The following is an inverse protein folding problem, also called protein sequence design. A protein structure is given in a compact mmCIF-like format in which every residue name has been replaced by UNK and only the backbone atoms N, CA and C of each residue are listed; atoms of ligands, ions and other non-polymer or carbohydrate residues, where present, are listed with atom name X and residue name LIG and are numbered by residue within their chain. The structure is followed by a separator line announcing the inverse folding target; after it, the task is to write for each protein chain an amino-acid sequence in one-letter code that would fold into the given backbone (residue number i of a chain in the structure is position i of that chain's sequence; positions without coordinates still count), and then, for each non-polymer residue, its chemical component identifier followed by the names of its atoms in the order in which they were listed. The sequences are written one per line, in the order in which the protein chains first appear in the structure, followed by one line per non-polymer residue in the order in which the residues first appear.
data_IF_977161429857
#
_entry.id   IF_977161429857
#
_cell.length_a   1.000
_cell.length_b   1.000
_cell.length_c   1.000
_cell.angle_alpha   90.00
_cell.angle_beta   90.00
_cell.angle_gamma   90.00
#
_symmetry.space_group_name_H-M   'P 1'
#
loop_
_entity.id
_entity.type
_entity.pdbx_description
1 polymer ?
#
# COMPACT_ATOMS: atom_id res chain seq x y z
N UNK A 1 -14.67 -4.14 29.89
CA UNK A 1 -14.71 -2.32 28.81
C UNK A 1 -16.07 -2.57 28.56
N UNK A 2 -16.92 -2.62 29.14
CA UNK A 2 -18.30 -2.47 28.81
C UNK A 2 -18.15 -0.67 28.57
N UNK A 3 -19.50 -0.45 27.86
CA UNK A 3 -19.05 0.85 27.09
C UNK A 3 -18.12 1.49 26.13
N UNK A 4 -17.31 0.87 25.62
CA UNK A 4 -16.19 0.77 24.74
C UNK A 4 -16.57 1.17 23.17
N UNK A 5 -17.25 0.36 22.38
CA UNK A 5 -17.97 0.18 21.77
C UNK A 5 -18.84 1.17 21.51
N UNK A 6 -19.73 1.23 22.03
CA UNK A 6 -21.21 2.56 22.23
C UNK A 6 -20.49 3.88 22.26
N UNK A 7 -19.41 3.96 22.95
CA UNK A 7 -18.67 5.34 23.41
C UNK A 7 -18.06 5.94 22.09
N UNK A 8 -17.47 5.19 21.24
CA UNK A 8 -16.73 4.99 19.82
C UNK A 8 -17.97 4.92 18.91
N UNK A 9 -19.13 4.32 18.79
CA UNK A 9 -19.81 4.53 17.93
C UNK A 9 -20.30 5.94 17.94
N UNK A 10 -20.71 6.91 19.39
CA UNK A 10 -21.13 8.04 19.71
C UNK A 10 -20.43 9.14 18.69
N UNK A 11 -19.19 8.85 18.83
CA UNK A 11 -17.73 9.73 18.32
C UNK A 11 -17.96 10.14 17.24
N UNK A 12 -17.83 8.40 16.49
CA UNK A 12 -17.75 8.31 14.84
C UNK A 12 -18.99 8.98 14.49
N UNK A 13 -20.29 9.14 15.10
CA UNK A 13 -21.91 9.91 14.46
C UNK A 13 -21.54 11.09 14.05
N UNK A 14 -20.50 11.73 15.03
CA UNK A 14 -20.22 13.41 15.22
C UNK A 14 -18.75 13.57 14.33
N UNK A 15 -17.71 12.57 14.11
CA UNK A 15 -16.51 13.01 13.92
C UNK A 15 -16.05 12.03 12.69
N UNK A 16 -17.00 10.91 12.66
CA UNK A 16 -16.45 10.38 11.52
C UNK A 16 -16.34 11.12 9.90
N UNK A 17 -14.86 10.96 9.15
CA UNK A 17 -14.74 11.47 7.80
C UNK A 17 -15.53 11.05 7.24
N UNK A 18 -16.02 12.01 5.89
CA UNK A 18 -16.11 12.09 4.97
C UNK A 18 -15.63 11.74 3.87
N UNK A 19 -15.90 10.35 3.03
CA UNK A 19 -14.56 10.30 2.08
C UNK A 19 -15.58 9.59 1.40
N UNK A 20 -14.90 9.60 -0.24
CA UNK A 20 -15.93 9.02 -1.64
C UNK A 20 -16.36 7.13 -1.23
N UNK A 21 -15.81 6.61 -0.63
CA UNK A 21 -15.62 5.19 -0.60
C UNK A 21 -16.48 4.93 0.67
N UNK A 22 -16.86 5.91 1.44
CA UNK A 22 -18.14 5.89 2.59
C UNK A 22 -19.16 6.21 2.08
N UNK A 23 -19.52 6.74 0.96
CA UNK A 23 -21.02 7.20 0.44
C UNK A 23 -21.85 6.41 0.69
N UNK A 24 -22.59 5.93 2.07
CA UNK A 24 -23.86 4.64 2.19
C UNK A 24 -24.05 5.29 3.91
N UNK A 25 -23.94 5.89 4.37
CA UNK A 25 -24.18 5.88 6.13
C UNK A 25 -25.64 5.26 6.49
N UNK A 26 -26.10 4.12 6.53
CA UNK A 26 -27.38 3.59 6.69
C UNK A 26 -27.91 2.91 5.55
N UNK A 27 -26.79 1.81 4.51
CA UNK A 27 -27.17 1.61 3.71
C UNK A 27 -25.83 0.78 3.40
N UNK A 28 -26.74 -0.26 2.76
CA UNK A 28 -25.41 -1.99 2.76
C UNK A 28 -24.38 -1.18 1.51
N UNK A 29 -23.20 -0.98 1.78
CA UNK A 29 -22.26 -0.25 1.01
C UNK A 29 -21.73 -1.30 0.18
N UNK A 30 -21.33 -0.69 -1.18
CA UNK A 30 -21.10 -1.56 -2.10
C UNK A 30 -19.22 -2.46 -1.63
N UNK A 31 -19.30 -3.77 -1.79
CA UNK A 31 -18.28 -4.14 -1.14
C UNK A 31 -17.36 -4.06 -2.64
N UNK A 32 -17.19 -3.91 -4.08
CA UNK A 32 -16.36 -3.48 -4.79
C UNK A 32 -15.70 -2.09 -4.43
N UNK A 33 -16.69 -0.95 -4.27
CA UNK A 33 -16.29 0.39 -3.87
C UNK A 33 -15.23 0.56 -2.37
N UNK A 34 -15.57 -0.61 -1.52
CA UNK A 34 -15.05 -0.92 -0.11
C UNK A 34 -13.59 -1.73 0.17
N UNK A 35 -13.67 -2.63 -1.13
CA UNK A 35 -12.40 -3.68 -1.21
C UNK A 35 -11.56 -2.93 -1.90
N UNK A 36 -12.09 -1.85 -3.25
CA UNK A 36 -10.83 -1.08 -3.87
C UNK A 36 -10.44 0.07 -3.13
N UNK A 37 -11.15 0.54 -2.20
CA UNK A 37 -10.48 1.64 -1.67
C UNK A 37 -9.47 1.07 -0.22
N UNK A 38 -9.68 -0.38 0.23
CA UNK A 38 -8.62 -1.00 1.18
C UNK A 38 -7.87 -1.48 0.44
N UNK A 39 -7.93 -1.58 -1.06
CA UNK A 39 -6.43 -1.95 -1.35
C UNK A 39 -5.42 -0.97 -1.89
N UNK A 40 -6.14 -0.29 -2.19
CA UNK A 40 -5.14 1.44 -2.38
C UNK A 40 -4.82 1.80 -1.26
N UNK A 41 -5.31 1.84 0.07
CA UNK A 41 -4.93 2.52 0.78
C UNK A 41 -3.54 1.90 1.82
N UNK A 42 -3.35 0.19 1.54
CA UNK A 42 -2.45 -0.04 2.18
C UNK A 42 -1.03 0.83 2.09
N UNK A 43 -0.53 1.15 2.63
CA UNK A 43 0.56 1.63 2.96
C UNK A 43 0.66 3.46 1.94
N UNK A 44 -0.48 3.64 1.74
CA UNK A 44 -0.65 5.07 0.79
C UNK A 44 -1.71 5.64 1.56
N UNK A 45 -1.69 7.15 1.87
CA UNK A 45 -2.42 8.04 2.56
C UNK A 45 -3.53 8.06 1.85
N UNK A 46 -4.85 8.63 2.59
CA UNK A 46 -5.80 8.80 2.04
C UNK A 46 -5.58 10.22 0.98
N UNK A 47 -5.10 11.03 1.16
CA UNK A 47 -5.20 12.46 0.02
C UNK A 47 -3.99 11.66 -1.22
N UNK A 48 -3.42 11.19 -1.06
CA UNK A 48 -2.58 10.92 -2.26
C UNK A 48 -3.64 9.45 -2.89
N UNK A 49 -4.29 8.40 -2.21
CA UNK A 49 -5.33 7.57 -2.87
C UNK A 49 -6.26 8.04 -3.21
N UNK A 50 -7.26 8.98 -2.98
CA UNK A 50 -8.13 9.60 -2.91
C UNK A 50 -8.45 9.96 -4.38
N UNK A 51 -7.65 10.41 -5.63
CA UNK A 51 -7.72 10.74 -6.82
C UNK A 51 -7.60 9.57 -7.71
N UNK A 52 -6.97 8.32 -7.34
CA UNK A 52 -7.10 7.34 -7.87
C UNK A 52 -7.93 6.35 -7.47
N UNK A 53 -8.77 6.15 -6.15
CA UNK A 53 -9.98 6.18 -6.39
C UNK A 53 -10.88 6.52 -7.25
N UNK A 54 -11.07 7.73 -7.22
CA UNK A 54 -12.24 8.34 -8.26
C UNK A 54 -11.95 8.24 -9.64
N UNK A 55 -10.76 8.29 -9.69
CA UNK A 55 -10.58 7.70 -11.63
C UNK A 55 -11.04 6.19 -11.94
N UNK A 56 -10.43 5.10 -10.86
CA UNK A 56 -10.58 3.67 -11.35
C UNK A 56 -12.09 3.70 -11.02
N UNK A 57 -13.06 4.27 -9.75
CA UNK A 57 -14.47 3.88 -9.90
C UNK A 57 -15.39 4.20 -11.16
N UNK A 58 -14.69 5.46 -11.93
CA UNK A 58 -15.06 6.34 -13.15
C UNK A 58 -14.86 5.16 -13.95
N UNK A 59 -13.55 4.86 -14.31
CA UNK A 59 -13.28 4.23 -15.59
C UNK A 59 -13.61 2.55 -15.34
N UNK A 60 -13.95 2.06 -13.92
CA UNK A 60 -14.18 0.47 -13.70
C UNK A 60 -15.45 0.95 -12.82
N UNK A 61 -16.66 1.04 -13.03
CA UNK A 61 -17.66 1.20 -11.78
C UNK A 61 -17.79 -0.26 -11.34
N UNK A 62 -17.91 -1.40 -11.95
CA UNK A 62 -17.90 -2.78 -11.58
C UNK A 62 -16.44 -3.09 -11.32
N UNK A 63 -16.85 -4.74 -10.46
CA UNK A 63 -15.87 -5.54 -10.61
C UNK A 63 -15.45 -5.86 -12.02
N UNK A 64 -16.84 -6.71 -12.21
CA UNK A 64 -16.58 -7.40 -13.57
C UNK A 64 -16.21 -6.07 -14.64
N UNK A 65 -16.32 -4.65 -15.08
CA UNK A 65 -15.72 -4.18 -15.54
C UNK A 65 -14.30 -3.90 -15.59
N UNK A 66 -14.08 -3.92 -14.07
CA UNK A 66 -12.36 -4.45 -13.69
C UNK A 66 -12.01 -5.72 -14.16
N UNK A 67 -12.75 -6.79 -14.10
CA UNK A 67 -12.25 -8.32 -14.17
C UNK A 67 -12.00 -8.11 -15.54
N UNK A 68 -12.85 -7.53 -16.65
CA UNK A 68 -12.82 -7.22 -18.00
C UNK A 68 -11.41 -6.46 -18.47
N UNK A 69 -10.84 -5.46 -18.16
CA UNK A 69 -9.88 -4.95 -18.02
C UNK A 69 -8.66 -5.61 -18.56
N UNK A 70 -7.63 -4.89 -19.92
CA UNK A 70 -6.30 -5.91 -20.03
C UNK A 70 -5.52 -5.32 -18.60
N UNK A 71 -4.53 -6.03 -18.45
CA UNK A 71 -3.84 -5.88 -17.21
C UNK A 71 -3.04 -4.57 -17.45
N UNK A 72 -2.16 -4.19 -18.69
CA UNK A 72 -1.86 -2.61 -19.08
C UNK A 72 -2.44 -1.74 -18.47
N UNK A 73 -3.62 -1.51 -19.09
CA UNK A 73 -4.93 -0.31 -18.53
C UNK A 73 -4.75 -0.45 -17.28
N UNK A 74 -4.63 -1.06 -15.91
CA UNK A 74 -4.48 -1.35 -14.98
C UNK A 74 -3.91 -0.92 -14.24
N UNK A 75 -2.19 -1.61 -14.99
CA UNK A 75 -0.92 -1.13 -14.39
C UNK A 75 -0.54 0.37 -14.42
N UNK A 76 -0.97 0.68 -15.72
CA UNK A 76 -0.71 2.39 -16.20
C UNK A 76 -2.17 3.17 -14.81
N UNK A 77 -3.38 3.09 -15.11
CA UNK A 77 -3.81 3.60 -14.22
C UNK A 77 -3.47 3.56 -12.56
N UNK A 78 -2.62 2.79 -12.27
CA UNK A 78 -2.02 2.31 -11.05
C UNK A 78 -1.04 3.32 -10.88
N UNK A 79 0.20 3.82 -11.92
CA UNK A 79 1.20 4.52 -12.05
C UNK A 79 1.24 5.33 -10.91
N UNK A 80 2.22 5.40 -9.80
CA UNK A 80 2.61 6.38 -8.85
C UNK A 80 1.90 5.90 -7.56
N UNK A 81 0.94 5.04 -7.76
CA UNK A 81 0.75 4.49 -6.18
C UNK A 81 1.48 3.69 -5.43
N UNK A 82 2.10 3.26 -6.22
CA UNK A 82 3.22 2.16 -5.75
C UNK A 82 2.98 0.67 -5.54
N UNK A 83 3.73 0.11 -4.67
CA UNK A 83 3.54 -1.70 -4.20
C UNK A 83 2.64 -2.06 -5.25
N UNK A 84 2.96 -2.39 -6.94
CA UNK A 84 2.21 -2.71 -7.66
C UNK A 84 1.76 -4.43 -7.75
N UNK A 85 2.40 -5.01 -6.72
CA UNK A 85 2.00 -6.41 -6.53
C UNK A 85 0.26 -6.36 -6.04
N UNK A 86 -0.11 -4.54 -5.54
CA UNK A 86 -1.24 -4.96 -5.35
C UNK A 86 -2.09 -4.67 -6.51
N UNK A 87 -1.90 -4.08 -7.32
CA UNK A 87 -2.56 -3.85 -8.57
C UNK A 87 -2.70 -5.11 -9.59
N UNK A 88 -1.79 -6.41 -9.53
CA UNK A 88 -1.84 -7.34 -9.43
C UNK A 88 -2.77 -8.18 -9.24
N UNK A 89 -2.69 -8.13 -7.73
CA UNK A 89 -3.60 -9.08 -7.38
C UNK A 89 -5.07 -8.54 -7.39
N UNK A 90 -5.35 -7.35 -7.29
CA UNK A 90 -6.56 -6.28 -7.32
C UNK A 90 -7.71 -7.06 -8.70
N UNK A 91 -6.30 -7.44 -9.96
CA UNK A 91 -6.79 -7.69 -10.93
C UNK A 91 -7.21 -8.95 -10.83
N UNK A 92 -6.45 -10.08 -10.56
CA UNK A 92 -6.27 -11.44 -10.25
C UNK A 92 -7.78 -11.26 -9.50
N UNK A 93 -8.24 -10.99 -7.81
CA UNK A 93 -9.09 -11.07 -7.57
C UNK A 93 -10.52 -10.79 -7.68
N UNK A 94 -10.72 -9.53 -8.57
CA UNK A 94 -11.75 -8.94 -9.29
C UNK A 94 -12.30 -10.07 -10.46
N UNK A 95 -11.17 -10.67 -11.47
CA UNK A 95 -11.00 -11.36 -11.66
C UNK A 95 -12.01 -13.42 -11.67
N UNK A 96 -11.29 -13.37 -9.92
CA UNK A 96 -11.84 -14.23 -9.38
C UNK A 96 -13.27 -14.21 -8.94
N UNK A 97 -13.74 -13.10 -8.47
CA UNK A 97 -15.22 -12.65 -8.17
C UNK A 97 -16.01 -12.93 -8.96
N UNK A 98 -15.68 -12.24 -10.34
CA UNK A 98 -16.39 -12.24 -11.50
C UNK A 98 -16.76 -13.42 -11.98
N UNK A 99 -15.70 -14.35 -12.21
CA UNK A 99 -15.93 -15.75 -12.07
C UNK A 99 -17.06 -16.29 -11.27
N UNK A 100 -17.21 -16.07 -10.07
CA UNK A 100 -17.49 -16.59 -9.13
C UNK A 100 -19.18 -16.15 -8.89
N UNK A 101 -19.62 -14.67 -9.68
CA UNK A 101 -20.61 -14.60 -9.72
C UNK A 101 -21.10 -13.72 -8.46
N UNK A 102 -20.90 -13.36 -7.73
CA UNK A 102 -21.25 -12.78 -6.47
C UNK A 102 -19.66 -12.61 -5.41
N UNK A 103 -20.12 -11.99 -4.32
CA UNK A 103 -19.00 -11.66 -3.78
C UNK A 103 -19.44 -12.66 -2.45
N UNK A 104 -17.84 -13.22 -1.55
CA UNK A 104 -18.29 -14.07 -0.63
C UNK A 104 -17.98 -13.04 0.48
N UNK A 105 -19.55 -13.17 1.39
CA UNK A 105 -19.97 -12.44 2.33
C UNK A 105 -19.15 -12.65 4.08
N UNK A 106 -18.21 -13.96 3.99
CA UNK A 106 -17.72 -13.92 5.39
C UNK A 106 -16.27 -13.67 5.15
N UNK A 107 -15.29 -12.75 6.25
CA UNK A 107 -14.21 -12.89 6.24
C UNK A 107 -13.51 -14.03 5.70
N UNK A 108 -13.37 -15.41 6.42
CA UNK A 108 -12.82 -16.81 5.87
C UNK A 108 -12.94 -16.96 4.62
N UNK A 109 -14.04 -16.86 3.94
CA UNK A 109 -14.06 -16.99 2.43
C UNK A 109 -13.84 -15.92 1.49
N UNK A 110 -13.66 -14.65 2.12
CA UNK A 110 -12.40 -13.35 1.31
C UNK A 110 -11.84 -13.29 0.95
N UNK A 111 -11.16 -14.28 2.40
CA UNK A 111 -9.11 -14.13 2.80
C UNK A 111 -8.49 -15.21 1.77
N UNK A 112 -9.51 -16.07 0.76
CA UNK A 112 -8.87 -16.94 -0.09
C UNK A 112 -8.93 -16.02 -0.98
N UNK A 113 -9.07 -15.26 -1.33
CA UNK A 113 -8.97 -14.37 -2.65
C UNK A 113 -7.58 -13.34 -2.65
N UNK A 114 -7.29 -13.78 -3.75
CA UNK A 114 -5.84 -13.03 -4.30
C UNK A 114 -5.57 -11.53 -4.06
N UNK A 115 -4.48 -11.37 -2.67
CA UNK A 115 -4.23 -9.81 -1.92
C UNK A 115 -5.15 -9.59 -1.24
N UNK A 116 -6.26 -10.27 -0.43
CA UNK A 116 -6.96 -10.11 0.49
C UNK A 116 -6.36 -10.66 1.90
N UNK A 117 -5.89 -10.18 2.96
CA UNK A 117 -5.29 -10.32 4.20
C UNK A 117 -6.38 -10.38 5.18
N UNK A 118 -5.67 -11.04 6.48
CA UNK A 118 -6.76 -10.54 7.54
C UNK A 118 -7.61 -9.65 7.70
N UNK A 119 -6.70 -8.81 7.49
CA UNK A 119 -7.14 -7.40 8.00
C UNK A 119 -8.26 -6.75 6.58
N UNK A 120 -8.29 -7.22 5.22
CA UNK A 120 -8.81 -6.54 4.55
C UNK A 120 -10.10 -7.31 4.47
N UNK A 121 -10.22 -8.57 4.58
CA UNK A 121 -11.40 -9.85 4.93
C UNK A 121 -11.97 -9.04 5.95
N UNK A 122 -11.32 -8.61 6.93
CA UNK A 122 -12.01 -8.31 8.60
C UNK A 122 -12.71 -7.24 7.78
N UNK A 123 -12.44 -5.68 7.26
CA UNK A 123 -12.62 -4.95 6.88
C UNK A 123 -14.00 -5.03 6.18
N UNK A 124 -13.80 -5.72 4.96
CA UNK A 124 -14.64 -5.90 4.02
C UNK A 124 -16.16 -6.62 4.48
N UNK A 125 -15.85 -7.57 5.25
CA UNK A 125 -17.18 -8.55 5.73
C UNK A 125 -17.86 -7.75 6.72
N UNK A 126 -17.36 -6.70 7.86
CA UNK A 126 -17.67 -5.73 7.90
C UNK A 126 -18.14 -4.52 7.79
N UNK A 127 -17.67 -4.03 7.19
CA UNK A 127 -18.22 -2.95 6.03
C UNK A 127 -19.33 -2.90 5.14
N UNK A 128 -19.16 -3.91 3.85
CA UNK A 128 -20.03 -4.16 2.89
C UNK A 128 -20.66 -5.31 3.28
N UNK A 129 -20.95 -6.25 4.20
CA UNK A 129 -21.74 -7.44 4.81
C UNK A 129 -22.26 -7.38 6.00
N UNK A 130 -22.34 -6.32 6.78
CA UNK A 130 -22.12 -6.19 8.32
C UNK A 130 -22.11 -7.48 9.10
N UNK A 131 -20.97 -8.15 8.88
CA UNK A 131 -20.45 -9.17 9.46
C UNK A 131 -19.56 -8.84 10.84
N UNK A 132 -19.59 -9.11 12.04
CA UNK A 132 -19.23 -8.96 13.43
C UNK A 132 -17.60 -9.75 12.93
N UNK A 133 -16.84 -9.45 12.10
CA UNK A 133 -15.37 -9.59 11.97
C UNK A 133 -14.52 -8.48 12.17
N UNK A 134 -13.43 -8.32 13.35
CA UNK A 134 -12.73 -7.47 13.59
C UNK A 134 -11.50 -6.86 11.93
N UNK A 135 -11.55 -5.79 12.24
CA UNK A 135 -10.75 -5.11 11.12
C UNK A 135 -9.80 -4.43 11.70
N UNK A 136 -8.27 -5.49 11.79
CA UNK A 136 -7.22 -4.91 12.73
C UNK A 136 -6.27 -4.49 12.11
N UNK A 137 -5.68 -3.37 11.65
CA UNK A 137 -4.46 -2.88 11.05
C UNK A 137 -3.53 -2.38 11.85
N UNK A 138 -2.29 -1.00 11.47
CA UNK A 138 -1.33 -0.88 12.58
C UNK A 138 -1.62 0.09 13.46
N UNK A 139 -3.03 0.64 13.23
CA UNK A 139 -3.83 2.11 13.88
C UNK A 139 -4.43 1.32 14.71
N UNK A 140 -4.79 0.32 14.82
CA UNK A 140 -5.85 -0.50 15.93
C UNK A 140 -4.39 -1.19 16.62
N UNK A 141 -3.90 -2.27 15.92
CA UNK A 141 -2.71 -2.36 17.01
C UNK A 141 -2.28 -1.79 17.83
N UNK A 142 -2.04 -0.06 17.53
CA UNK A 142 -1.39 0.68 18.39
C UNK A 142 -2.73 1.31 19.50
N UNK A 143 -3.71 1.58 18.92
CA UNK A 143 -5.09 2.06 19.80
C UNK A 143 -5.37 1.19 20.86
N UNK A 144 -5.25 -0.43 20.72
CA UNK A 144 -5.43 -0.99 21.40
C UNK A 144 -4.15 -1.55 22.50
N UNK A 145 -2.63 -1.64 22.01
CA UNK A 145 -1.82 -1.47 22.70
C UNK A 145 -1.63 -0.39 24.11
N UNK A 146 -1.88 0.41 23.84
CA UNK A 146 -2.14 2.35 24.70
C UNK A 146 -3.28 1.81 25.24
N UNK A 147 -4.39 1.22 24.91
CA UNK A 147 -5.67 0.99 25.78
C UNK A 147 -5.57 0.16 27.01
N UNK A 148 -4.73 -1.57 26.39
CA UNK A 148 -4.49 -2.26 27.45
C UNK A 148 -3.31 -2.55 28.08
N UNK A 149 -2.17 -1.25 27.70
CA UNK A 149 -0.90 -0.97 28.07
C UNK A 149 -0.01 -2.27 28.20
N UNK A 150 -0.05 -2.81 26.85
CA UNK A 150 0.76 -3.80 26.44
C UNK A 150 2.10 -4.30 26.78
N UNK A 151 3.21 -4.48 27.40
CA UNK A 151 4.29 -4.50 28.33
C UNK A 151 4.82 -6.06 28.01
N UNK A 152 4.54 -7.00 27.11
CA UNK A 152 5.13 -7.80 26.61
C UNK A 152 5.63 -8.17 25.22
N UNK A 153 6.03 -9.42 25.14
CA UNK A 153 6.77 -9.40 24.15
C UNK A 153 5.55 -8.95 22.19
N UNK A 154 6.02 -8.08 21.79
CA UNK A 154 5.01 -7.84 20.63
C UNK A 154 4.53 -8.81 19.75
N UNK A 155 5.37 -9.78 19.46
CA UNK A 155 4.15 -11.04 18.79
C UNK A 155 3.53 -11.59 19.55
N UNK A 156 3.54 -11.58 21.13
CA UNK A 156 2.32 -12.42 21.61
C UNK A 156 1.43 -11.65 21.70
N UNK A 157 1.65 -10.25 22.63
CA UNK A 157 0.47 -9.37 22.43
C UNK A 157 -0.25 -8.68 21.29
N UNK A 158 -0.04 -9.10 20.28
CA UNK A 158 -0.91 -9.11 18.84
C UNK A 158 -1.70 -10.05 18.90
N UNK A 159 -1.16 -11.03 19.51
CA UNK A 159 -2.88 -12.06 18.77
C UNK A 159 -3.82 -12.01 20.31
N UNK A 160 -3.39 -11.78 21.21
CA UNK A 160 -3.99 -11.31 22.42
C UNK A 160 -4.52 -9.84 22.20
N UNK A 161 -4.12 -9.10 21.98
CA UNK A 161 -4.74 -7.48 21.28
C UNK A 161 -5.79 -7.66 20.29
N UNK A 162 -5.78 -8.70 19.39
CA UNK A 162 -6.40 -9.07 18.26
C UNK A 162 -7.80 -9.89 18.60
N UNK A 163 -7.75 -10.70 19.99
CA UNK A 163 -8.74 -11.60 20.39
C UNK A 163 -9.23 -10.54 20.90
N UNK A 164 -8.96 -9.81 21.76
CA UNK A 164 -10.07 -8.23 21.95
C UNK A 164 -10.61 -7.60 21.47
N UNK A 165 -10.03 -7.13 20.17
CA UNK A 165 -11.07 -6.28 19.01
C UNK A 165 -11.89 -7.08 18.98
N UNK A 166 -11.81 -8.25 18.52
CA UNK A 166 -12.72 -9.69 18.29
C UNK A 166 -14.01 -9.94 19.08
N UNK A 167 -13.80 -9.80 20.06
CA UNK A 167 -14.41 -9.89 21.40
C UNK A 167 -15.98 -8.61 21.81
N UNK A 168 -14.86 -7.35 21.28
CA UNK A 168 -15.69 -5.61 21.32
C UNK A 168 -16.69 -5.71 19.84
N UNK A 169 -15.91 -6.44 19.01
CA UNK A 169 -16.77 -5.87 17.65
C UNK A 169 -18.41 -6.13 18.24
N UNK A 170 -19.03 -5.18 17.78
CA UNK A 170 -20.35 -5.16 18.25
C UNK A 170 -21.31 -5.94 17.20
N UNK A 171 -22.32 -6.73 17.66
CA UNK A 171 -23.06 -7.69 16.43
C UNK A 171 -24.46 -6.19 15.56
N UNK A 172 -24.38 -4.92 16.21
CA UNK A 172 -24.96 -4.02 15.73
C UNK A 172 -23.68 -2.79 14.97
N UNK A 173 -23.72 -2.80 13.90
CA UNK A 173 -23.22 -1.65 13.23
C UNK A 173 -21.54 -2.18 13.03
N UNK A 174 -20.61 -3.18 13.09
CA UNK A 174 -19.83 -3.89 13.03
C UNK A 174 -18.50 -3.15 11.97
N UNK A 175 -19.34 -2.51 11.09
CA UNK A 175 -18.77 -2.06 9.87
C UNK A 175 -17.93 -0.19 10.35
N UNK A 176 -19.45 0.39 11.35
CA UNK A 176 -19.18 2.00 11.64
C UNK A 176 -17.75 1.38 12.63
N UNK A 177 -17.94 0.26 13.63
CA UNK A 177 -17.03 0.01 14.69
C UNK A 177 -15.51 -0.09 14.18
N UNK A 178 -15.53 -0.90 13.10
CA UNK A 178 -14.11 -1.01 12.55
C UNK A 178 -13.86 0.13 12.04
N UNK A 179 -14.41 1.20 10.97
CA UNK A 179 -14.39 2.60 10.85
C UNK A 179 -13.66 3.56 12.03
N UNK A 180 -14.78 3.50 12.91
CA UNK A 180 -14.49 4.26 14.21
C UNK A 180 -12.96 4.07 14.42
N UNK A 181 -12.75 2.68 14.78
CA UNK A 181 -10.99 2.55 15.53
C UNK A 181 -10.32 2.73 14.35
N UNK A 182 -10.30 2.80 12.97
CA UNK A 182 -9.55 3.58 12.23
C UNK A 182 -9.11 4.93 11.88
N UNK A 183 -10.54 5.72 12.00
CA UNK A 183 -10.39 6.99 11.94
C UNK A 183 -9.76 7.52 13.54
N UNK A 184 -10.42 6.84 14.76
CA UNK A 184 -9.69 7.36 16.15
C UNK A 184 -7.73 7.23 15.79
N UNK A 185 -7.79 5.93 15.44
CA UNK A 185 -6.38 5.72 15.16
C UNK A 185 -5.92 6.94 14.21
N UNK A 186 -6.10 7.44 13.16
CA UNK A 186 -6.03 7.93 11.99
C UNK A 186 -5.97 9.56 13.10
N UNK A 187 -6.61 9.74 13.54
CA UNK A 187 -6.98 11.68 13.99
C UNK A 187 -6.69 11.63 15.41
N UNK A 188 -6.25 10.92 16.42
CA UNK A 188 -6.56 11.33 17.80
C UNK A 188 -5.80 10.40 18.62
N UNK A 189 -6.16 8.95 18.50
CA UNK A 189 -4.71 8.20 18.92
C UNK A 189 -3.73 7.89 18.54
N UNK A 190 -2.90 9.34 17.61
CA UNK A 190 -1.78 9.58 16.88
C UNK A 190 -0.58 8.59 17.24
N UNK A 191 0.67 8.58 16.34
CA UNK A 191 1.74 7.75 16.75
C UNK A 191 2.59 8.85 17.17
N UNK A 192 2.79 9.76 17.25
CA UNK A 192 3.50 11.18 18.04
C UNK A 192 2.17 11.53 18.52
N UNK A 193 2.14 12.46 19.46
CA UNK A 193 1.11 13.48 20.73
C UNK A 193 -0.27 12.82 20.54
N UNK A 194 -0.62 11.89 20.83
CA UNK A 194 -2.06 11.25 20.62
C UNK A 194 -2.78 12.45 21.60
N UNK A 195 -3.66 12.94 20.88
CA UNK A 195 -4.63 13.96 21.38
C UNK A 195 -5.87 13.15 22.44
N UNK A 196 -5.12 12.46 23.56
CA UNK A 196 -6.08 11.91 24.71
C UNK A 196 -7.11 12.69 25.42
N UNK A 197 -7.11 13.82 25.31
CA UNK A 197 -8.34 15.51 25.87
C UNK A 197 -9.67 15.06 25.09
N UNK A 198 -9.70 14.92 23.89
CA UNK A 198 -10.51 14.49 23.01
C UNK A 198 -10.81 13.41 22.86
N UNK A 199 -10.08 12.20 22.95
CA UNK A 199 -10.40 10.75 22.88
C UNK A 199 -11.96 10.33 23.53
N UNK A 200 -12.65 9.83 22.67
CA UNK A 200 -14.11 8.89 23.36
C UNK A 200 -13.37 7.83 24.30
N UNK A 201 -12.66 7.50 24.26
CA UNK A 201 -12.06 6.22 24.96
C UNK A 201 -11.49 6.12 25.99
N UNK A 202 -11.15 7.81 26.22
CA UNK A 202 -9.63 7.57 27.33
C UNK A 202 -9.84 7.49 28.74
N UNK A 203 -11.42 7.19 29.00
CA UNK A 203 -11.42 7.18 30.34
C UNK A 203 -11.19 5.16 30.52
N UNK A 204 -11.04 4.55 29.16
CA UNK A 204 -10.89 3.26 29.58
C UNK A 204 -9.20 2.83 28.92
N UNK A 205 -8.41 4.09 28.68
CA UNK A 205 -6.91 4.07 28.45
C UNK A 205 -5.89 3.80 29.40
N UNK A 206 -5.49 2.46 29.58
CA UNK A 206 -4.44 1.72 30.80
C UNK A 206 -3.67 3.14 30.52
N UNK A 207 -2.87 3.25 29.00
CA UNK A 207 -1.15 3.87 29.06
C UNK A 207 -1.57 5.62 29.11
N UNK A 208 -3.07 5.92 29.03
CA UNK A 208 -3.28 7.22 29.61
C UNK A 208 -3.15 7.85 30.98
N UNK A 209 -3.47 6.47 31.82
CA UNK A 209 -3.37 6.18 33.01
C UNK A 209 -2.43 6.70 33.91
N UNK A 210 -1.39 5.86 33.19
CA UNK A 210 0.26 6.12 33.56
C UNK A 210 0.69 6.98 32.76
N UNK A 211 0.25 7.62 32.41
CA UNK A 211 0.71 9.71 31.62
C UNK A 211 2.00 8.89 30.62
N UNK A 212 1.89 8.50 30.44
CA UNK A 212 2.85 7.59 29.04
C UNK A 212 2.38 7.13 27.86
N UNK A 213 1.17 7.42 26.93
CA UNK A 213 0.73 6.57 26.06
C UNK A 213 2.16 6.70 24.90
N UNK A 214 2.83 7.24 24.25
CA UNK A 214 3.50 7.76 23.30
C UNK A 214 4.52 6.52 23.15
N UNK A 215 4.70 5.33 24.76
CA UNK A 215 5.78 4.34 24.81
C UNK A 215 5.16 3.24 24.10
N UNK A 216 3.61 3.37 23.51
CA UNK A 216 3.06 2.02 23.13
C UNK A 216 2.68 2.74 21.61
N UNK A 217 2.76 1.32 20.95
CA UNK A 217 2.89 -0.13 21.75
C UNK A 217 4.92 -0.47 21.79
N UNK A 218 5.39 -1.26 22.14
CA UNK A 218 6.26 -1.55 22.39
C UNK A 218 6.81 -2.67 21.99
N UNK A 219 8.07 -1.83 20.48
CA UNK A 219 7.91 -2.96 19.11
C UNK A 219 9.40 -3.17 19.81
N UNK A 220 9.66 -4.06 18.72
CA UNK A 220 11.48 -4.57 18.81
C UNK A 220 12.02 -3.24 18.19
N UNK A 221 13.61 -3.40 18.49
CA UNK A 221 14.28 -3.12 17.66
C UNK A 221 13.87 -3.09 16.36
N UNK A 222 13.74 -2.12 15.62
CA UNK A 222 14.10 -1.82 14.13
C UNK A 222 15.89 -2.32 13.64
N UNK A 223 16.25 -3.83 12.93
CA UNK A 223 17.15 -3.67 12.31
C UNK A 223 17.34 -2.89 11.57
N UNK A 224 18.82 -2.34 11.05
CA UNK A 224 19.50 -1.28 9.88
C UNK A 224 18.94 -2.04 8.75
N UNK A 225 18.65 -1.16 8.13
CA UNK A 225 17.94 -1.52 6.85
C UNK A 225 19.39 -2.10 5.70
N UNK A 226 19.37 -2.69 4.85
CA UNK A 226 20.69 -3.06 4.47
C UNK A 226 20.43 -2.32 3.18
N UNK A 227 21.63 -1.66 2.38
CA UNK A 227 21.91 -0.55 1.93
C UNK A 227 22.40 -1.55 0.57
N UNK A 228 21.81 -1.52 -0.98
CA UNK A 228 21.81 -2.22 -1.75
C UNK A 228 22.68 -0.98 -3.05
N UNK A 229 23.46 -1.65 -3.88
CA UNK A 229 23.94 -0.77 -4.84
C UNK A 229 23.62 -1.41 -6.46
N UNK A 230 23.36 -0.47 -7.51
CA UNK A 230 23.56 -0.53 -8.49
C UNK A 230 23.73 0.59 -8.97
N UNK A 231 23.42 -0.12 -10.58
CA UNK A 231 23.27 0.92 -11.80
C UNK A 231 22.44 0.86 -12.65
N UNK A 232 21.43 2.32 -13.00
CA UNK A 232 20.88 2.28 -14.48
C UNK A 232 21.68 2.94 -15.34
N UNK A 233 21.23 2.25 -16.40
CA UNK A 233 21.39 2.58 -18.00
C UNK A 233 20.94 2.83 -18.85
N UNK A 234 21.01 4.39 -18.99
CA UNK A 234 20.08 4.94 -20.05
C UNK A 234 20.91 5.22 -21.27
N UNK A 235 20.07 4.31 -22.28
CA UNK A 235 21.13 4.69 -23.59
C UNK A 235 19.66 5.21 -24.48
N UNK A 236 20.20 6.42 -25.23
CA UNK A 236 19.50 6.95 -26.16
C UNK A 236 20.46 6.70 -27.72
N UNK A 237 19.13 6.84 -28.47
CA UNK A 237 19.03 6.96 -30.09
C UNK A 237 18.16 7.98 -30.12
N UNK A 238 18.57 8.75 -31.36
CA UNK A 238 17.71 9.40 -32.37
C UNK A 238 16.07 9.92 -30.86
N UNK A 239 17.14 10.74 -29.59
CA UNK A 239 15.59 11.03 -29.11
C UNK A 239 14.89 10.04 -28.28
N UNK A 240 14.96 8.71 -28.44
CA UNK A 240 14.03 7.55 -28.33
C UNK A 240 14.97 6.94 -26.78
N UNK A 241 14.58 6.51 -25.69
CA UNK A 241 15.48 5.90 -24.92
C UNK A 241 14.80 4.01 -24.64
N UNK A 242 16.06 3.55 -24.54
CA UNK A 242 15.43 2.10 -24.14
C UNK A 242 15.13 1.98 -22.61
N UNK A 243 14.15 1.04 -22.43
CA UNK A 243 13.52 0.61 -21.80
C UNK A 243 13.21 -0.89 -21.54
N UNK A 244 13.09 -1.64 -20.54
CA UNK A 244 12.81 -3.15 -19.95
C UNK A 244 12.25 -3.67 -19.48
N UNK A 245 10.95 -4.26 -19.54
CA UNK A 245 10.11 -5.17 -18.88
C UNK A 245 10.68 -5.84 -17.96
N UNK A 246 10.42 -5.44 -16.44
CA UNK A 246 11.10 -6.44 -15.30
C UNK A 246 10.88 -7.78 -15.52
N UNK A 247 11.13 -8.80 -15.24
CA UNK A 247 10.42 -10.32 -15.02
C UNK A 247 9.54 -9.77 -13.81
N UNK A 248 8.58 -11.18 -13.83
CA UNK A 248 6.74 -10.63 -13.34
C UNK A 248 7.03 -11.24 -12.13
N UNK A 249 7.94 -11.60 -11.60
CA UNK A 249 8.25 -11.99 -10.17
C UNK A 249 9.46 -11.21 -9.51
N UNK A 250 9.67 -10.68 -8.16
CA UNK A 250 10.73 -9.93 -7.69
C UNK A 250 9.98 -8.68 -7.46
N UNK A 251 10.94 -7.90 -7.09
CA UNK A 251 11.10 -6.18 -6.81
C UNK A 251 10.63 -5.88 -8.32
N UNK A 252 9.39 -4.82 -8.00
CA UNK A 252 8.47 -3.94 -9.71
C UNK A 252 8.43 -4.97 -10.56
N UNK A 253 8.12 -6.23 -10.49
CA UNK A 253 7.98 -7.14 -11.01
C UNK A 253 6.93 -7.24 -11.94
N UNK A 254 6.44 -7.02 -13.82
CA UNK A 254 6.32 -6.79 -14.28
C UNK A 254 6.38 -5.01 -14.74
N UNK A 255 6.60 -4.60 -14.40
CA UNK A 255 6.85 -3.25 -14.37
C UNK A 255 8.13 -2.73 -15.44
N UNK A 256 7.34 -1.73 -16.67
CA UNK A 256 8.54 -1.08 -17.53
C UNK A 256 9.68 -0.07 -16.16
N UNK A 257 11.36 -0.48 -16.94
CA UNK A 257 12.05 0.31 -16.18
C UNK A 257 13.47 -0.12 -16.86
N UNK A 258 14.38 1.06 -16.37
CA UNK A 258 15.56 1.65 -17.45
C UNK A 258 15.73 0.00 -17.06
N UNK A 259 17.37 -0.51 -18.01
CA UNK A 259 18.52 -1.20 -17.64
C UNK A 259 18.86 -1.24 -15.95
N UNK A 260 18.55 -2.55 -15.95
CA UNK A 260 19.84 -2.24 -14.13
C UNK A 260 20.89 -3.58 -14.61
N UNK A 261 21.80 -3.17 -13.78
CA UNK A 261 23.06 -3.63 -13.23
C UNK A 261 21.97 -5.00 -11.47
N UNK A 262 21.97 -6.19 -11.23
CA UNK A 262 21.85 -6.50 -10.31
C UNK A 262 22.04 -5.77 -8.98
N UNK A 263 21.12 -5.74 -8.24
CA UNK A 263 21.14 -4.54 -6.91
C UNK A 263 21.79 -5.45 -5.96
N UNK A 264 23.25 -4.97 -6.02
CA UNK A 264 23.29 -6.07 -4.60
C UNK A 264 23.90 -5.11 -3.07
N UNK A 265 24.16 -6.28 -2.50
CA UNK A 265 23.98 -5.76 -0.95
C UNK A 265 25.67 -5.58 -0.44
N UNK A 266 26.27 -4.75 0.45
CA UNK A 266 27.39 -4.15 0.56
C UNK A 266 28.22 -3.38 -0.39
N UNK A 267 29.33 -3.66 -0.57
CA UNK A 267 30.20 -2.77 -1.80
C UNK A 267 29.60 -2.16 -3.35
N UNK A 268 29.44 -1.12 -3.43
CA UNK A 268 29.44 -0.70 -5.37
C UNK A 268 29.81 -1.66 -5.48
N UNK A 269 29.28 -2.40 -6.81
CA UNK A 269 29.68 -3.36 -7.96
C UNK A 269 30.05 -2.23 -9.18
N UNK A 270 30.78 -2.54 -9.87
CA UNK A 270 31.10 -2.48 -11.05
C UNK A 270 30.57 -3.25 -12.64
N UNK A 271 29.79 -4.04 -12.65
CA UNK A 271 29.02 -4.41 -14.03
C UNK A 271 29.21 -3.82 -15.16
N UNK A 272 29.58 -4.27 -16.63
CA UNK A 272 29.86 -4.01 -17.45
C UNK A 272 28.68 -3.78 -18.12
N UNK A 273 28.25 -2.56 -18.81
CA UNK A 273 27.35 -2.39 -19.43
C UNK A 273 26.73 -3.34 -20.10
N UNK A 274 25.10 -3.23 -20.14
CA UNK A 274 24.49 -4.44 -21.31
C UNK A 274 24.87 -4.16 -22.80
N UNK A 275 25.55 -3.18 -22.92
CA UNK A 275 26.44 -3.03 -24.63
C UNK A 275 26.99 -2.54 -24.56
N UNK A 276 27.70 -2.25 -26.02
CA UNK A 276 28.95 -1.59 -26.27
C UNK A 276 28.79 -0.46 -26.62
N UNK A 277 28.78 0.94 -25.87
CA UNK A 277 28.80 2.07 -26.12
C UNK A 277 29.43 3.24 -25.54
N UNK A 278 29.46 4.80 -25.86
CA UNK A 278 30.51 5.11 -24.27
C UNK A 278 29.90 5.94 -23.54
N UNK A 279 29.93 5.11 -22.10
CA UNK A 279 29.00 5.46 -21.29
C UNK A 279 29.70 6.29 -19.84
N UNK A 280 29.32 7.63 -20.12
CA UNK A 280 29.20 8.34 -19.04
C UNK A 280 28.48 8.32 -17.28
N UNK A 281 29.27 8.43 -16.37
CA UNK A 281 28.31 8.47 -15.42
C UNK A 281 28.38 9.95 -14.97
N UNK A 282 26.97 10.05 -15.06
CA UNK A 282 26.25 11.43 -15.00
C UNK A 282 24.91 11.64 -13.48
N UNK A 283 25.44 10.95 -12.64
CA UNK A 283 24.72 10.84 -11.23
C UNK A 283 24.70 9.68 -10.56
N UNK A 284 24.00 9.71 -9.29
CA UNK A 284 23.55 9.27 -8.35
C UNK A 284 22.13 9.21 -7.71
N UNK A 285 21.04 8.27 -7.70
CA UNK A 285 19.92 8.16 -7.36
C UNK A 285 19.62 7.60 -6.08
N UNK A 286 19.16 8.22 -4.65
CA UNK A 286 18.56 7.55 -3.87
C UNK A 286 18.03 7.41 -3.78
N UNK A 287 17.22 5.92 -3.14
CA UNK A 287 15.63 5.69 -3.05
C UNK A 287 15.26 4.59 -1.97
N UNK A 288 14.44 4.55 -1.24
CA UNK A 288 14.40 3.95 -0.12
C UNK A 288 13.17 3.01 -0.54
N UNK A 289 13.44 1.55 -0.09
CA UNK A 289 12.31 0.76 -0.01
C UNK A 289 12.15 0.49 1.00
N UNK A 290 10.62 -0.58 1.66
CA UNK A 290 10.68 -0.84 2.59
C UNK A 290 11.31 -1.71 3.70
N UNK A 291 12.20 -2.48 3.02
CA UNK A 291 13.21 -3.84 3.05
C UNK A 291 14.63 -3.25 3.00
N UNK A 292 15.03 -2.10 2.21
CA UNK A 292 16.27 -2.01 2.07
C UNK A 292 16.47 -0.48 1.71
N UNK A 293 17.24 0.60 1.45
CA UNK A 293 17.53 1.44 0.86
C UNK A 293 18.59 1.09 -0.41
N UNK A 294 18.37 1.52 -1.73
CA UNK A 294 19.16 2.12 -2.57
C UNK A 294 19.94 2.70 -3.27
N UNK A 295 21.50 2.72 -3.58
CA UNK A 295 21.77 3.55 -4.06
C UNK A 295 22.32 3.43 -5.63
N UNK A 296 21.85 3.95 -6.39
CA UNK A 296 21.71 3.81 -8.13
C UNK A 296 22.27 4.80 -8.42
N UNK A 297 23.69 4.29 -9.54
CA UNK A 297 24.65 5.76 -10.02
C UNK A 297 23.32 5.20 -11.36
N UNK A 298 24.06 6.05 -12.16
CA UNK A 298 23.21 6.45 -13.79
C UNK A 298 24.36 7.23 -14.46
N UNK A 299 23.94 5.84 -15.43
CA UNK A 299 25.08 6.08 -16.78
C UNK A 299 24.17 6.32 -18.01
N UNK A 300 24.94 7.19 -18.61
CA UNK A 300 23.83 7.46 -20.08
C UNK A 300 25.06 7.26 -21.12
N UNK A 301 24.48 6.67 -22.15
CA UNK A 301 25.24 6.43 -23.69
C UNK A 301 23.90 7.09 -24.37
N UNK A 302 25.13 7.73 -25.45
CA UNK A 302 24.00 8.54 -26.91
C UNK A 302 24.33 7.53 -27.65
N UNK A 303 24.20 6.97 -28.56
CA UNK A 303 24.39 5.44 -29.63
C UNK A 303 23.93 6.39 -30.89
N UNK A 304 24.95 5.93 -31.52
CA UNK A 304 24.79 5.92 -33.30
C UNK A 304 23.94 5.36 -33.78
N UNK A 305 23.40 4.09 -33.59
CA UNK A 305 22.50 2.94 -33.76
C UNK A 305 22.33 2.41 -32.40
N UNK A 306 21.08 1.48 -32.71
CA UNK A 306 20.03 0.62 -31.73
C UNK A 306 21.29 -0.66 -31.89
N UNK A 307 22.14 -1.05 -30.67
CA UNK A 307 22.24 -2.57 -30.35
C UNK A 307 21.66 -3.84 -30.95
N UNK A 308 22.09 -4.59 -31.66
CA UNK A 308 21.00 -5.56 -32.02
C UNK A 308 20.98 -6.45 -30.79
N UNK A 309 21.48 -6.65 -29.91
CA UNK A 309 21.04 -7.34 -28.56
C UNK A 309 20.47 -6.49 -27.19
N UNK A 310 19.99 -5.36 -27.72
CA UNK A 310 19.32 -4.45 -26.53
C UNK A 310 18.01 -5.11 -26.33
N UNK A 311 17.58 -5.87 -25.44
CA UNK A 311 16.56 -6.13 -25.09
C UNK A 311 15.80 -4.87 -24.27
N UNK A 312 14.17 -5.09 -24.86
CA UNK A 312 13.42 -4.27 -24.44
C UNK A 312 12.82 -3.34 -25.73
N UNK A 313 12.26 -2.21 -25.25
CA UNK A 313 11.55 -1.10 -26.28
C UNK A 313 11.94 0.14 -25.72
N UNK A 314 12.00 1.07 -27.24
CA UNK A 314 12.70 2.28 -27.75
C UNK A 314 11.62 3.28 -27.69
N UNK A 315 11.27 4.15 -26.65
CA UNK A 315 10.38 4.80 -26.52
C UNK A 315 11.07 6.47 -26.74
N UNK A 316 10.45 7.07 -27.36
CA UNK A 316 10.51 8.97 -27.53
C UNK A 316 10.64 9.38 -26.28
N UNK A 317 11.43 9.99 -25.69
CA UNK A 317 12.00 10.28 -24.32
C UNK A 317 10.73 11.34 -23.59
N UNK A 318 10.56 11.55 -24.52
CA UNK A 318 8.75 12.34 -24.62
C UNK A 318 7.34 11.93 -23.89
N UNK A 319 7.50 10.85 -24.52
CA UNK A 319 6.03 9.32 -24.29
C UNK A 319 6.71 8.88 -22.93
N UNK A 320 7.93 8.94 -22.65
CA UNK A 320 7.98 8.09 -21.43
C UNK A 320 7.01 8.51 -19.84
N UNK A 321 6.33 7.89 -19.60
CA UNK A 321 5.48 7.86 -18.49
C UNK A 321 5.32 6.56 -17.73
N UNK A 322 4.37 6.63 -17.00
CA UNK A 322 4.24 5.63 -15.86
C UNK A 322 5.44 4.28 -15.57
N UNK A 323 6.50 5.29 -15.37
CA UNK A 323 7.75 4.60 -14.58
C UNK A 323 7.80 4.64 -13.31
N UNK A 324 7.98 3.67 -12.37
CA UNK A 324 8.52 3.51 -11.25
C UNK A 324 9.47 4.44 -10.46
N UNK A 325 8.62 5.29 -9.30
CA UNK A 325 9.55 6.50 -9.32
C UNK A 325 11.20 6.52 -8.79
N UNK A 326 11.73 5.00 -8.48
CA UNK A 326 13.21 5.30 -9.00
C UNK A 326 13.92 5.08 -9.77
N UNK A 327 13.01 4.86 -11.23
CA UNK A 327 13.25 4.61 -12.57
C UNK A 327 13.26 6.31 -13.10
N UNK A 328 11.45 6.72 -12.71
CA UNK A 328 11.53 7.75 -12.82
C UNK A 328 12.30 8.62 -12.46
N UNK A 329 12.83 8.95 -11.50
CA UNK A 329 14.36 9.74 -10.94
C UNK A 329 15.45 9.48 -11.60
N UNK A 330 15.84 8.24 -12.06
CA UNK A 330 16.53 8.42 -12.92
C UNK A 330 17.15 8.46 -14.27
N UNK A 331 15.90 8.04 -14.64
CA UNK A 331 15.63 9.02 -15.81
C UNK A 331 15.68 10.39 -16.09
N UNK A 332 15.09 11.52 -14.96
CA UNK A 332 15.06 12.98 -15.16
C UNK A 332 16.39 13.48 -14.38
N UNK A 333 17.26 12.06 -13.92
CA UNK A 333 19.11 12.67 -13.75
C UNK A 333 19.56 12.36 -15.69
N UNK A 334 19.51 11.65 -15.46
CA UNK A 334 19.99 11.41 -17.22
C UNK A 334 19.60 12.54 -18.27
N UNK A 335 18.07 12.70 -18.05
CA UNK A 335 17.68 13.51 -19.31
C UNK A 335 17.61 14.86 -19.49
N UNK A 336 18.56 15.60 -18.02
CA UNK A 336 19.14 16.82 -17.75
C UNK A 336 20.24 17.48 -18.50
#
# INVERSE_FOLDING_TARGET
MNGLAPALLDWFDRHGRDLPWRLALGERRDPYRVWLAEIMLQQTTIPHGTPYFLTFTKRWPTVDALAAAKDEDVMTAWAGLGYYARARNLLKCAREIAARGSWPETAAELKKLPGIGPYTAGAIAAIAFNQPAAAVDGNVDRVFARLLALKGVWAVEKKRLHAEVERLVPQDRPGDFAEALMDLGATVCTPTRPNCLICPISGFCRAKAEGSPERYPIKPAKKAKPIRHGIAYVAVHEGEVLLQRRPDKGLLGGMLGLPTSDWVEGEPNHPPPPFKGNWDEIGDVRHVFTHFDLRLRVLRADLPRRPAKAEGQWVPAKDVEGLPSVFAKAFRVAMK
#
